data_IF_777321296450
#
_entry.id   IF_777321296450
#
_cell.length_a   1.000
_cell.length_b   1.000
_cell.length_c   1.000
_cell.angle_alpha   90.00
_cell.angle_beta   90.00
_cell.angle_gamma   90.00
#
_symmetry.space_group_name_H-M   'P 1'
#
loop_
_entity.id
_entity.type
_entity.pdbx_description
1 polymer ?
#
# COMPACT_ATOMS: atom_id res chain seq x y z
N UNK A 1 -30.56 8.19 10.55
CA UNK A 1 -30.05 7.06 9.72
C UNK A 1 -28.95 6.52 10.74
N UNK A 2 -28.88 5.46 11.85
CA UNK A 2 -27.92 4.90 12.36
C UNK A 2 -26.66 4.53 11.85
N UNK A 3 -25.31 5.28 12.06
CA UNK A 3 -24.39 5.08 11.07
C UNK A 3 -23.80 3.52 11.58
N UNK A 4 -23.79 2.70 10.76
CA UNK A 4 -23.32 1.39 10.50
C UNK A 4 -22.40 1.33 11.47
N UNK A 5 -21.56 0.30 12.33
CA UNK A 5 -20.28 0.46 12.78
C UNK A 5 -19.30 -0.36 11.72
N UNK A 6 -19.67 -1.02 10.93
CA UNK A 6 -19.43 -1.50 9.46
C UNK A 6 -19.41 -1.10 8.38
N UNK A 7 -18.49 -1.50 7.06
CA UNK A 7 -18.61 -1.30 6.02
C UNK A 7 -19.32 -2.45 5.36
N UNK A 8 -20.16 -1.71 4.33
CA UNK A 8 -20.93 -2.56 3.74
C UNK A 8 -20.26 -3.01 1.96
N UNK A 9 -20.16 -4.59 2.25
CA UNK A 9 -19.61 -5.33 0.96
C UNK A 9 -20.74 -5.74 -0.24
N UNK A 10 -20.42 -4.97 -1.55
CA UNK A 10 -21.71 -5.49 -2.08
C UNK A 10 -21.67 -6.83 -2.12
N UNK A 11 -22.91 -7.91 -2.05
CA UNK A 11 -23.75 -8.74 -1.69
C UNK A 11 -22.88 -10.15 -2.11
N UNK A 12 -22.65 -9.95 -3.84
CA UNK A 12 -21.87 -10.85 -4.88
C UNK A 12 -20.42 -11.53 -4.38
N UNK A 13 -20.09 -9.93 -4.07
CA UNK A 13 -18.33 -9.77 -4.13
C UNK A 13 -18.82 -10.86 -2.59
N UNK A 14 -18.96 -10.17 -1.85
CA UNK A 14 -18.89 -10.55 -0.22
C UNK A 14 -19.33 -12.13 -0.10
N UNK A 15 -19.91 -12.81 -1.35
CA UNK A 15 -20.73 -14.29 -1.33
C UNK A 15 -19.73 -14.96 -1.92
N UNK A 16 -19.03 -14.14 -2.94
CA UNK A 16 -17.48 -15.16 -3.75
C UNK A 16 -16.10 -15.09 -3.03
N UNK A 17 -16.03 -13.92 -2.29
CA UNK A 17 -14.76 -13.83 -1.74
C UNK A 17 -14.97 -13.09 -0.30
N UNK A 18 -15.70 -14.21 0.16
CA UNK A 18 -16.07 -14.11 1.55
C UNK A 18 -14.80 -14.43 2.67
N UNK A 19 -13.53 -15.00 2.22
CA UNK A 19 -12.46 -15.60 2.46
C UNK A 19 -11.70 -14.36 2.90
N UNK A 20 -11.77 -12.67 2.54
CA UNK A 20 -10.79 -11.79 2.18
C UNK A 20 -11.48 -11.11 3.37
N UNK A 21 -12.91 -11.48 3.59
CA UNK A 21 -13.31 -10.32 4.56
C UNK A 21 -13.43 -10.89 5.89
N UNK A 22 -14.68 -10.31 7.20
CA UNK A 22 -14.55 -10.73 8.36
C UNK A 22 -13.36 -10.56 9.48
N UNK A 23 -13.58 -11.33 10.76
CA UNK A 23 -12.69 -11.35 11.72
C UNK A 23 -11.55 -11.87 11.00
N UNK A 24 -10.10 -11.32 11.21
CA UNK A 24 -8.72 -12.05 11.11
C UNK A 24 -7.88 -12.24 12.69
N UNK A 25 -7.46 -12.99 12.39
CA UNK A 25 -5.90 -13.01 13.85
C UNK A 25 -4.98 -12.53 13.62
N UNK A 26 -4.47 -11.92 14.08
CA UNK A 26 -3.40 -11.09 14.18
C UNK A 26 -2.35 -11.09 15.37
N UNK A 27 -1.22 -11.92 15.57
CA UNK A 27 -0.66 -11.80 16.85
C UNK A 27 -1.65 -12.32 17.98
N UNK A 28 -2.85 -13.13 17.60
CA UNK A 28 -3.76 -13.54 18.97
C UNK A 28 -4.92 -12.45 18.93
N UNK A 29 -4.72 -10.96 18.28
CA UNK A 29 -5.43 -9.70 18.39
C UNK A 29 -6.44 -10.26 17.30
N UNK A 30 -8.12 -9.93 17.46
CA UNK A 30 -8.45 -10.20 16.49
C UNK A 30 -9.44 -8.66 16.23
N UNK A 31 -9.71 -9.29 14.67
CA UNK A 31 -9.17 -7.64 13.72
C UNK A 31 -10.81 -7.93 12.80
N UNK A 32 -11.85 -7.04 12.88
CA UNK A 32 -12.53 -7.48 11.85
C UNK A 32 -12.54 -6.11 10.55
N UNK A 33 -12.20 -6.84 9.12
CA UNK A 33 -11.88 -6.22 7.96
C UNK A 33 -12.77 -4.86 7.77
N UNK A 34 -13.63 -5.24 7.83
CA UNK A 34 -15.02 -4.15 7.47
C UNK A 34 -15.37 -3.37 8.51
N UNK A 35 -15.37 -3.58 9.85
CA UNK A 35 -15.14 -2.17 10.77
C UNK A 35 -13.72 -1.11 10.87
N UNK A 36 -12.72 -1.97 10.65
CA UNK A 36 -11.58 -1.12 10.35
C UNK A 36 -11.59 -0.28 9.13
N UNK A 37 -12.38 -1.09 7.90
CA UNK A 37 -12.28 -0.05 6.46
C UNK A 37 -13.38 1.48 7.25
N UNK A 38 -14.39 0.78 8.10
CA UNK A 38 -15.33 1.79 8.15
C UNK A 38 -14.50 3.44 9.25
N UNK A 39 -14.20 2.69 10.26
CA UNK A 39 -13.61 3.61 11.03
C UNK A 39 -12.08 4.43 10.37
N UNK A 40 -11.31 3.56 9.72
CA UNK A 40 -10.07 4.42 8.85
C UNK A 40 -11.26 5.19 7.58
N UNK A 41 -11.83 4.75 7.21
CA UNK A 41 -12.77 5.92 6.22
C UNK A 41 -13.36 7.18 6.85
N UNK A 42 -14.06 7.13 8.15
CA UNK A 42 -14.72 7.91 8.98
C UNK A 42 -13.75 8.85 9.76
N UNK A 43 -12.09 8.52 9.75
CA UNK A 43 -11.80 9.02 10.18
C UNK A 43 -10.74 10.11 9.65
N UNK A 44 -10.64 9.92 8.21
CA UNK A 44 -9.66 10.31 6.92
C UNK A 44 -10.64 11.02 5.66
N UNK A 45 -12.30 10.60 6.00
CA UNK A 45 -13.03 11.29 5.18
C UNK A 45 -13.04 12.88 4.64
N UNK A 46 -12.42 13.80 5.47
CA UNK A 46 -12.40 15.27 6.02
C UNK A 46 -10.92 15.25 4.83
N UNK A 47 -9.53 14.44 5.32
CA UNK A 47 -8.79 14.93 4.53
C UNK A 47 -8.86 14.51 3.42
N UNK A 48 -8.97 13.44 3.08
CA UNK A 48 -8.98 12.92 1.59
C UNK A 48 -9.86 14.00 0.88
N UNK A 49 -10.95 14.37 1.22
CA UNK A 49 -11.53 15.65 0.44
C UNK A 49 -10.86 16.84 0.54
N UNK A 50 -10.68 17.52 1.48
CA UNK A 50 -9.44 18.61 1.48
C UNK A 50 -8.24 18.35 0.60
N UNK A 51 -7.38 17.29 0.69
CA UNK A 51 -6.27 17.04 -0.01
C UNK A 51 -6.59 16.96 -1.85
N UNK A 52 -7.68 16.50 -2.27
CA UNK A 52 -8.39 16.30 -3.45
C UNK A 52 -8.45 17.66 -4.08
N UNK A 53 -8.89 18.18 -2.93
CA UNK A 53 -9.84 19.69 -3.69
C UNK A 53 -8.31 20.27 -3.42
N UNK A 54 -7.25 20.63 -2.68
CA UNK A 54 -6.09 21.27 -2.72
C UNK A 54 -5.20 21.09 -3.86
N UNK A 55 -5.56 19.80 -4.80
CA UNK A 55 -4.76 19.68 -5.57
C UNK A 55 -5.50 20.09 -6.68
N UNK A 56 -6.59 20.03 -6.98
CA UNK A 56 -7.47 20.52 -8.02
C UNK A 56 -7.06 21.97 -8.28
N UNK A 57 -7.20 22.17 -6.95
CA UNK A 57 -7.06 23.84 -6.89
C UNK A 57 -5.40 24.69 -7.60
N UNK A 58 -4.44 23.71 -7.14
CA UNK A 58 -3.14 23.64 -7.77
C UNK A 58 -3.11 23.44 -9.13
N UNK A 59 -3.68 22.43 -9.63
CA UNK A 59 -3.40 21.78 -11.05
C UNK A 59 -4.38 23.30 -11.90
N UNK A 60 -5.29 23.51 -11.30
CA UNK A 60 -6.42 24.50 -11.93
C UNK A 60 -5.38 25.88 -12.39
N UNK A 61 -4.41 26.23 -11.07
CA UNK A 61 -3.79 27.41 -10.78
C UNK A 61 -2.77 27.17 -12.21
N UNK A 62 -2.51 26.02 -12.34
CA UNK A 62 -1.03 25.69 -13.43
C UNK A 62 -1.31 25.68 -14.72
N UNK A 63 -2.51 24.62 -14.86
CA UNK A 63 -3.25 25.29 -16.05
C UNK A 63 -3.38 26.32 -16.43
N UNK A 64 -3.80 27.36 -15.73
CA UNK A 64 -4.61 28.64 -16.23
C UNK A 64 -2.98 29.96 -15.73
N UNK A 65 -1.86 29.14 -15.84
CA UNK A 65 -0.85 30.09 -15.87
C UNK A 65 -0.70 30.88 -14.48
N UNK A 66 -1.23 31.17 -13.30
CA UNK A 66 -1.43 31.38 -12.15
C UNK A 66 -0.77 30.67 -11.27
N UNK A 67 0.19 30.16 -11.46
CA UNK A 67 1.16 29.71 -10.52
C UNK A 67 2.06 28.20 -11.00
N UNK A 68 2.46 27.85 -10.47
CA UNK A 68 3.78 26.85 -11.09
C UNK A 68 4.11 25.81 -9.70
N UNK A 69 4.70 24.96 -10.19
CA UNK A 69 5.37 23.62 -9.40
C UNK A 69 6.67 24.45 -8.92
N UNK A 70 6.78 24.60 -7.37
CA UNK A 70 8.35 24.51 -7.19
C UNK A 70 8.56 24.03 -5.88
N UNK A 71 9.99 24.63 -5.33
CA UNK A 71 10.75 23.78 -3.59
C UNK A 71 9.85 24.23 -3.45
N UNK A 72 9.79 23.81 -1.92
CA UNK A 72 9.17 23.84 -0.30
C UNK A 72 9.98 25.07 -0.09
N UNK A 73 9.89 26.30 0.22
CA UNK A 73 10.44 27.17 1.23
C UNK A 73 11.36 26.27 2.41
N UNK A 74 12.37 26.86 3.07
CA UNK A 74 13.48 26.07 2.96
C UNK A 74 12.80 26.23 4.79
N UNK A 75 12.21 27.50 5.42
CA UNK A 75 11.46 27.92 6.44
C UNK A 75 9.96 27.03 6.61
N UNK A 76 8.67 26.70 5.52
CA UNK A 76 8.05 25.90 5.62
C UNK A 76 8.17 24.73 6.82
N UNK A 77 7.15 24.76 7.14
CA UNK A 77 6.78 23.36 8.46
C UNK A 77 6.19 22.17 8.58
N UNK A 78 6.67 21.62 8.38
CA UNK A 78 6.72 19.85 7.79
C UNK A 78 6.04 18.95 9.02
N UNK A 79 5.30 18.45 9.05
CA UNK A 79 4.54 17.60 10.28
C UNK A 79 4.43 15.93 9.59
N UNK A 80 5.08 14.90 10.66
CA UNK A 80 4.97 13.36 10.07
C UNK A 80 3.52 12.48 10.68
N UNK A 81 2.79 12.06 10.63
CA UNK A 81 1.74 11.17 11.15
C UNK A 81 2.05 10.68 12.96
N UNK A 82 3.44 10.96 13.17
CA UNK A 82 3.54 10.80 14.66
C UNK A 82 3.02 11.87 15.46
N UNK A 83 3.31 13.43 14.41
CA UNK A 83 2.91 14.48 15.27
C UNK A 83 4.12 15.58 15.42
N UNK A 84 5.15 14.90 14.76
CA UNK A 84 6.74 15.40 14.68
C UNK A 84 6.59 16.59 13.94
N UNK A 85 7.60 17.64 14.30
CA UNK A 85 7.45 19.12 13.17
C UNK A 85 9.01 19.63 12.99
N UNK A 86 8.87 19.70 11.97
CA UNK A 86 10.49 20.30 11.28
C UNK A 86 10.29 21.28 10.53
N UNK A 87 11.32 22.12 9.84
CA UNK A 87 11.17 22.90 8.84
C UNK A 87 11.53 21.77 7.67
N UNK A 88 11.73 22.60 6.35
CA UNK A 88 12.25 21.54 5.33
C UNK A 88 13.26 22.04 5.52
N UNK A 89 14.07 23.14 5.86
CA UNK A 89 15.54 23.29 5.80
C UNK A 89 16.32 22.19 6.64
N UNK A 90 15.77 22.01 8.08
CA UNK A 90 16.04 21.02 8.95
C UNK A 90 16.30 19.51 8.27
N UNK A 91 14.75 19.33 8.04
CA UNK A 91 14.95 17.83 7.21
C UNK A 91 15.90 17.58 6.00
N UNK A 92 16.06 18.58 5.50
CA UNK A 92 17.07 18.26 4.21
C UNK A 92 18.40 18.24 5.16
N UNK A 93 18.81 19.34 5.64
CA UNK A 93 20.03 19.24 6.47
C UNK A 93 20.48 17.75 7.70
N UNK A 94 19.54 17.47 8.12
CA UNK A 94 19.49 16.14 8.75
C UNK A 94 19.51 15.29 7.76
N UNK A 95 19.08 14.91 6.51
CA UNK A 95 19.50 13.85 5.76
C UNK A 95 20.79 13.88 5.28
N UNK A 96 21.62 15.33 4.99
CA UNK A 96 22.75 15.04 4.57
C UNK A 96 23.82 14.77 5.62
N UNK A 97 23.46 15.29 7.10
CA UNK A 97 24.48 14.92 7.81
C UNK A 97 24.14 13.60 8.17
N UNK A 98 22.98 12.66 7.90
CA UNK A 98 22.74 10.97 8.32
C UNK A 98 23.35 11.01 6.95
N UNK A 99 23.94 11.19 5.90
CA UNK A 99 24.37 10.49 4.57
C UNK A 99 25.97 10.86 4.68
N UNK A 100 26.25 12.14 5.46
CA UNK A 100 27.35 11.85 5.64
C UNK A 100 28.00 11.43 7.01
N UNK A 101 27.14 10.95 7.76
CA UNK A 101 27.38 10.16 8.95
C UNK A 101 27.68 11.20 10.09
N UNK A 102 27.38 12.22 10.23
CA UNK A 102 27.72 13.72 11.32
C UNK A 102 26.69 13.22 12.03
N UNK A 103 26.66 13.43 13.73
CA UNK A 103 25.85 13.12 14.50
C UNK A 103 25.68 14.95 14.96
N UNK A 104 24.20 15.28 14.20
CA UNK A 104 23.69 16.47 14.20
C UNK A 104 22.36 15.78 15.28
N UNK A 105 21.73 16.58 16.15
CA UNK A 105 20.12 16.32 16.38
C UNK A 105 18.86 15.94 15.38
N UNK A 106 19.30 16.86 14.36
CA UNK A 106 18.44 16.54 12.81
C UNK A 106 18.85 15.54 12.28
N UNK A 107 20.43 15.15 12.33
CA UNK A 107 20.48 13.88 11.25
C UNK A 107 19.42 12.74 11.41
N UNK A 108 18.91 11.91 10.04
CA UNK A 108 18.43 11.01 10.15
C UNK A 108 18.27 10.51 8.47
N UNK A 109 18.33 9.44 8.60
CA UNK A 109 18.01 8.23 7.78
C UNK A 109 16.86 7.31 7.43
N UNK A 110 16.10 6.97 6.31
CA UNK A 110 15.09 5.47 6.18
C UNK A 110 15.92 4.42 7.04
N UNK A 111 14.76 3.64 7.83
CA UNK A 111 15.28 2.62 8.49
C UNK A 111 16.38 2.76 10.03
N UNK A 112 16.69 4.44 10.17
CA UNK A 112 17.56 4.08 11.34
C UNK A 112 16.78 3.97 12.70
N UNK A 113 15.40 4.09 12.82
CA UNK A 113 14.93 3.45 14.19
C UNK A 113 13.98 2.40 14.28
N UNK A 114 13.52 2.14 12.93
CA UNK A 114 13.07 0.74 12.42
C UNK A 114 13.54 0.20 11.45
N UNK A 115 14.84 -0.98 11.08
CA UNK A 115 15.40 -1.83 10.35
C UNK A 115 14.56 -2.15 8.82
N UNK A 116 15.00 -1.83 7.99
CA UNK A 116 14.73 -2.25 7.00
C UNK A 116 15.06 -3.95 6.84
N UNK A 117 13.51 -4.52 6.30
CA UNK A 117 13.62 -5.84 6.13
C UNK A 117 14.81 -6.53 4.95
N UNK A 118 15.52 -7.76 5.64
CA UNK A 118 16.39 -8.08 4.82
C UNK A 118 16.19 -8.52 3.29
N UNK A 119 15.18 -9.17 3.02
CA UNK A 119 14.42 -9.34 2.05
C UNK A 119 14.10 -8.77 0.81
N UNK A 120 14.14 -7.14 1.26
CA UNK A 120 13.46 -5.75 0.63
C UNK A 120 15.34 -5.75 0.01
N UNK A 121 16.18 -5.82 0.39
CA UNK A 121 17.81 -5.59 0.53
C UNK A 121 18.18 -6.27 -0.79
N UNK A 122 17.93 -7.50 -1.23
CA UNK A 122 18.37 -8.14 -2.72
C UNK A 122 18.66 -7.31 -3.76
N UNK A 123 19.44 -6.80 -4.37
CA UNK A 123 19.87 -6.08 -5.78
C UNK A 123 19.22 -6.70 -6.30
N UNK A 124 18.78 -5.76 -7.63
CA UNK A 124 18.26 -6.77 -8.89
C UNK A 124 17.19 -6.07 -9.79
N UNK A 125 16.30 -6.68 -10.75
CA UNK A 125 15.52 -6.27 -11.55
C UNK A 125 14.04 -6.72 -10.40
N UNK A 126 13.20 -5.73 -10.60
CA UNK A 126 11.72 -5.93 -9.76
C UNK A 126 10.76 -5.64 -11.33
N UNK A 127 9.99 -6.99 -11.12
CA UNK A 127 9.08 -7.64 -12.11
C UNK A 127 7.74 -6.48 -11.77
N UNK A 128 6.68 -6.44 -12.54
CA UNK A 128 5.34 -5.65 -12.31
C UNK A 128 4.64 -6.41 -12.89
N UNK A 129 3.08 -6.64 -12.44
CA UNK A 129 1.84 -6.75 -13.19
C UNK A 129 0.95 -7.47 -12.13
N UNK A 130 -0.13 -7.40 -12.59
CA UNK A 130 -1.60 -7.96 -11.82
C UNK A 130 -1.96 -9.48 -11.31
N UNK A 131 -1.88 -9.87 -10.55
CA UNK A 131 -2.75 -11.72 -10.36
C UNK A 131 -3.28 -11.71 -10.32
N UNK A 132 -4.04 -11.57 -11.50
CA UNK A 132 -5.51 -11.50 -11.85
C UNK A 132 -5.69 -13.31 -12.49
N UNK A 133 -4.24 -13.41 -13.30
CA UNK A 133 -4.15 -14.93 -14.02
C UNK A 133 -3.03 -15.44 -13.06
N UNK A 134 -3.39 -16.72 -12.16
CA UNK A 134 -2.56 -17.67 -11.43
C UNK A 134 -0.92 -17.87 -12.56
N UNK A 135 -1.29 -17.74 -13.40
CA UNK A 135 -0.34 -18.15 -14.77
C UNK A 135 1.17 -17.22 -14.34
N UNK A 136 0.13 -15.98 -14.83
CA UNK A 136 1.51 -14.55 -14.61
C UNK A 136 1.39 -15.13 -13.17
N UNK A 137 1.15 -15.18 -12.26
CA UNK A 137 1.64 -15.11 -10.73
C UNK A 137 2.52 -16.32 -10.79
N UNK A 138 2.69 -17.64 -11.11
CA UNK A 138 3.40 -18.70 -11.34
C UNK A 138 4.96 -18.43 -11.99
N UNK A 139 4.77 -17.51 -13.01
CA UNK A 139 5.81 -17.23 -13.95
C UNK A 139 6.40 -15.83 -12.81
N UNK A 140 5.69 -14.90 -12.18
CA UNK A 140 6.84 -14.07 -11.51
C UNK A 140 7.29 -14.81 -10.35
N UNK A 141 7.35 -15.49 -9.44
CA UNK A 141 7.46 -16.49 -8.82
C UNK A 141 9.25 -16.75 -9.69
N UNK A 142 8.68 -17.64 -10.40
CA UNK A 142 9.95 -18.18 -11.70
C UNK A 142 10.70 -17.61 -12.07
N UNK A 143 10.42 -15.74 -12.22
CA UNK A 143 11.25 -15.17 -13.51
C UNK A 143 12.47 -14.78 -12.63
N UNK A 144 13.11 -15.13 -11.72
CA UNK A 144 14.44 -14.59 -10.61
C UNK A 144 14.68 -12.97 -10.58
N UNK A 145 13.48 -12.53 -10.72
CA UNK A 145 13.46 -11.16 -10.08
C UNK A 145 13.68 -10.67 -8.57
N UNK A 146 14.05 -10.07 -8.30
CA UNK A 146 14.43 -9.67 -6.84
C UNK A 146 13.23 -9.30 -5.62
N UNK A 147 11.99 -8.28 -6.76
CA UNK A 147 11.00 -8.06 -5.99
C UNK A 147 9.66 -8.15 -7.18
N UNK A 148 8.81 -8.61 -6.79
CA UNK A 148 7.28 -8.41 -7.71
C UNK A 148 6.55 -7.59 -7.09
N UNK A 149 6.46 -6.54 -7.81
CA UNK A 149 5.17 -5.09 -7.45
C UNK A 149 3.76 -5.72 -8.15
N UNK A 150 2.89 -6.50 -7.50
CA UNK A 150 1.29 -6.81 -7.77
C UNK A 150 0.71 -5.70 -7.84
N UNK A 151 0.32 -5.39 -9.18
CA UNK A 151 -0.58 -3.85 -9.29
C UNK A 151 -2.12 -4.63 -9.31
N UNK A 152 -2.46 -3.52 -8.39
CA UNK A 152 -3.98 -2.68 -8.86
C UNK A 152 -3.96 -1.52 -9.06
N UNK A 153 -3.35 -0.89 -9.63
CA UNK A 153 -3.36 0.55 -10.10
C UNK A 153 -3.40 0.57 -11.29
N UNK A 154 -2.11 0.98 -12.24
CA UNK A 154 -2.68 0.90 -13.97
C UNK A 154 -2.59 -0.52 -14.40
N UNK A 155 -2.06 -0.95 -14.05
CA UNK A 155 -1.76 -2.58 -14.50
C UNK A 155 -3.31 -3.24 -13.99
N UNK A 156 -4.24 -2.52 -12.72
CA UNK A 156 -5.27 -3.69 -12.72
C UNK A 156 -6.51 -3.00 -12.89
N UNK A 157 -7.59 -4.07 -13.53
CA UNK A 157 -8.39 -3.66 -14.17
C UNK A 157 -9.69 -2.63 -13.30
N UNK A 158 -10.31 -2.41 -13.80
CA UNK A 158 -11.78 -2.19 -12.91
C UNK A 158 -12.02 -2.39 -11.83
N UNK A 159 -12.30 -2.01 -10.88
CA UNK A 159 -12.50 -1.91 -9.37
C UNK A 159 -13.83 -3.41 -9.07
N UNK A 160 -14.07 -4.40 -10.03
CA UNK A 160 -15.17 -5.76 -9.92
C UNK A 160 -14.18 -6.55 -9.43
N UNK A 161 -15.03 -8.06 -9.88
CA UNK A 161 -14.83 -9.09 -9.36
C UNK A 161 -13.47 -9.45 -9.88
N UNK A 162 -12.42 -8.89 -10.68
CA UNK A 162 -11.26 -9.38 -11.13
C UNK A 162 -10.06 -8.74 -10.00
N UNK A 163 -10.53 -7.53 -9.16
CA UNK A 163 -9.69 -7.68 -7.66
C UNK A 163 -9.95 -8.32 -6.81
N UNK A 164 -10.90 -8.73 -6.28
CA UNK A 164 -10.93 -9.56 -4.89
C UNK A 164 -10.21 -10.89 -5.76
N UNK A 165 -10.53 -11.14 -7.02
CA UNK A 165 -9.84 -12.57 -7.44
C UNK A 165 -8.48 -12.42 -7.03
N UNK A 166 -7.84 -11.30 -7.48
CA UNK A 166 -6.33 -10.99 -7.67
C UNK A 166 -6.03 -11.09 -6.16
N UNK A 167 -6.52 -10.15 -5.26
CA UNK A 167 -6.48 -10.57 -3.97
C UNK A 167 -6.45 -11.62 -3.13
N UNK A 168 -7.14 -12.88 -3.19
CA UNK A 168 -7.68 -14.04 -3.45
C UNK A 168 -6.14 -15.18 -3.41
N UNK A 169 -6.05 -14.84 -5.01
CA UNK A 169 -4.94 -15.24 -5.84
C UNK A 169 -3.55 -15.02 -5.12
N UNK A 170 -3.34 -13.73 -4.65
CA UNK A 170 -1.85 -13.25 -4.24
C UNK A 170 -2.02 -13.62 -2.30
N UNK A 171 -3.12 -14.06 -1.86
CA UNK A 171 -3.35 -14.45 -0.47
C UNK A 171 -3.09 -15.72 -0.40
N UNK A 172 -3.37 -16.49 -1.50
CA UNK A 172 -3.15 -18.13 -1.71
C UNK A 172 -1.55 -18.42 -2.15
N UNK A 173 -0.80 -17.43 -2.59
CA UNK A 173 0.55 -17.61 -3.25
C UNK A 173 1.50 -17.55 -2.02
N UNK A 174 0.99 -15.78 -1.24
CA UNK A 174 1.97 -15.57 0.18
C UNK A 174 1.55 -16.89 1.12
N UNK A 175 0.41 -17.72 1.32
CA UNK A 175 0.12 -18.34 2.73
C UNK A 175 0.70 -19.90 1.93
N UNK A 176 1.19 -19.58 0.80
CA UNK A 176 2.41 -20.73 0.31
C UNK A 176 1.45 -21.71 -0.24
N UNK A 177 0.24 -21.75 -0.62
CA UNK A 177 -0.93 -22.79 -0.57
C UNK A 177 -0.87 -23.61 -2.04
N UNK A 178 0.21 -22.70 -2.94
CA UNK A 178 -0.07 -23.24 -4.59
C UNK A 178 1.78 -24.26 -4.42
N UNK A 179 2.31 -24.20 -3.23
CA UNK A 179 3.73 -25.00 -3.08
C UNK A 179 3.79 -26.46 -3.31
N UNK A 180 4.27 -26.95 -5.02
CA UNK A 180 4.38 -27.51 -5.33
C UNK A 180 3.04 -28.50 -5.98
N UNK A 181 2.03 -27.90 -6.29
CA UNK A 181 0.61 -27.82 -6.92
C UNK A 181 0.90 -27.44 -8.33
N UNK A 182 0.26 -27.95 -9.32
CA UNK A 182 0.28 -27.62 -10.72
C UNK A 182 -1.22 -26.80 -10.84
N UNK A 183 -1.42 -26.04 -11.65
CA UNK A 183 -2.24 -24.89 -12.32
C UNK A 183 -2.73 -25.40 -13.34
N UNK A 184 -4.03 -25.86 -13.94
CA UNK A 184 -4.39 -25.76 -15.37
C UNK A 184 -5.12 -24.66 -15.82
N UNK A 185 -4.95 -23.82 -16.86
CA UNK A 185 -5.58 -22.44 -16.92
C UNK A 185 -6.50 -22.87 -17.54
N UNK A 186 -7.68 -22.85 -17.10
CA UNK A 186 -9.02 -22.90 -17.24
C UNK A 186 -9.77 -22.43 -19.20
N UNK A 187 -8.65 -21.76 -19.61
CA UNK A 187 -8.80 -21.50 -21.66
C UNK A 187 -6.95 -21.56 -22.27
N UNK A 188 -6.35 -21.57 -21.85
CA UNK A 188 -4.66 -21.61 -22.52
C UNK A 188 -4.33 -22.53 -23.03
N UNK A 189 -4.90 -23.89 -22.45
CA UNK A 189 -4.66 -25.42 -22.40
C UNK A 189 -2.94 -25.19 -22.42
N UNK A 190 -2.63 -24.79 -20.69
CA UNK A 190 -1.38 -25.03 -20.28
C UNK A 190 -1.51 -25.36 -18.99
N UNK A 191 -0.48 -25.90 -18.30
CA UNK A 191 -0.39 -26.10 -16.95
C UNK A 191 0.85 -25.44 -16.68
N UNK A 192 0.88 -24.57 -15.51
CA UNK A 192 1.83 -23.99 -14.86
C UNK A 192 2.40 -24.59 -13.24
N UNK A 193 3.41 -24.25 -13.19
CA UNK A 193 3.83 -24.33 -11.86
C UNK A 193 4.99 -23.80 -11.81
N UNK A 194 5.21 -23.51 -9.77
CA UNK A 194 6.59 -22.69 -9.44
C UNK A 194 7.47 -23.70 -9.10
N UNK A 195 8.42 -23.58 -10.17
CA UNK A 195 9.89 -24.60 -10.31
C UNK A 195 10.96 -23.90 -9.71
N UNK A 196 10.46 -22.63 -9.54
CA UNK A 196 11.89 -22.03 -8.60
C UNK A 196 12.28 -22.17 -6.93
N UNK A 197 12.78 -22.27 -6.81
CA UNK A 197 12.96 -22.89 -5.20
C UNK A 197 12.79 -21.37 -4.79
N UNK A 198 12.41 -21.53 -3.24
CA UNK A 198 12.22 -20.50 -2.44
C UNK A 198 12.80 -19.52 -1.96
N UNK A 199 13.67 -19.60 -2.17
CA UNK A 199 14.68 -18.83 -1.62
C UNK A 199 15.34 -17.47 -3.33
N UNK A 200 15.04 -18.30 -4.05
CA UNK A 200 15.06 -17.51 -5.32
C UNK A 200 13.69 -16.84 -5.89
N UNK A 201 12.41 -16.66 -4.74
CA UNK A 201 11.46 -16.10 -5.02
C UNK A 201 11.40 -14.38 -4.79
N UNK A 202 10.85 -13.55 -5.61
CA UNK A 202 11.17 -12.34 -5.59
C UNK A 202 10.33 -11.55 -4.11
N UNK A 203 10.70 -10.79 -3.85
CA UNK A 203 9.90 -10.23 -2.72
C UNK A 203 8.89 -9.66 -3.04
N UNK A 204 7.67 -9.41 -2.21
CA UNK A 204 6.49 -9.30 -2.40
C UNK A 204 5.91 -8.04 -2.33
N UNK A 205 6.13 -6.95 -3.30
CA UNK A 205 5.18 -5.64 -2.88
C UNK A 205 3.35 -5.61 -3.07
N UNK A 206 2.62 -5.45 -2.59
CA UNK A 206 1.83 -4.79 -3.08
C UNK A 206 1.64 -3.16 -3.72
N UNK A 207 0.56 -3.16 -5.14
CA UNK A 207 0.52 -1.43 -5.41
C UNK A 207 -0.62 -1.16 -5.10
N UNK A 208 -0.59 -0.74 -4.14
CA UNK A 208 -2.21 -0.15 -3.56
C UNK A 208 -2.53 1.07 -4.71
N UNK A 209 -4.16 1.24 -4.88
CA UNK A 209 -4.64 2.53 -5.38
C UNK A 209 -4.17 3.71 -5.07
N UNK A 210 -4.24 4.44 -6.26
CA UNK A 210 -3.92 6.00 -5.83
C UNK A 210 -4.63 6.45 -5.10
N UNK A 211 -4.97 7.79 -3.84
CA UNK A 211 -5.82 8.70 -3.24
C UNK A 211 -7.28 8.91 -3.80
N UNK A 212 -7.10 9.20 -5.09
CA UNK A 212 -8.28 9.72 -5.90
C UNK A 212 -9.09 8.43 -6.49
N UNK A 213 -8.75 7.47 -6.08
CA UNK A 213 -9.48 6.48 -6.42
C UNK A 213 -10.73 5.69 -5.08
N UNK A 214 -11.64 5.52 -6.21
CA UNK A 214 -13.04 5.20 -5.10
C UNK A 214 -13.36 3.22 -5.43
N UNK A 215 -13.68 2.60 -4.57
CA UNK A 215 -14.01 1.68 -4.63
C UNK A 215 -15.73 1.49 -4.70
N UNK A 216 -15.95 1.18 -5.84
CA UNK A 216 -17.41 1.16 -6.20
C UNK A 216 -18.21 -0.26 -4.97
N UNK A 217 -17.60 -1.42 -4.40
CA UNK A 217 -18.42 -2.28 -3.96
C UNK A 217 -18.17 -2.46 -2.61
N UNK A 218 -17.51 -1.38 -1.50
CA UNK A 218 -17.67 -1.36 -0.80
C UNK A 218 -17.87 0.44 -0.47
N UNK A 219 -18.98 0.20 0.85
CA UNK A 219 -19.08 1.83 0.87
C UNK A 219 -19.20 1.35 2.76
N UNK A 220 -19.25 3.19 2.97
CA UNK A 220 -19.29 3.55 4.11
C UNK A 220 -20.46 4.58 4.50
N UNK A 221 -21.52 4.54 5.12
CA UNK A 221 -22.39 5.98 5.64
C UNK A 221 -22.91 5.66 4.00
N UNK A 222 -23.21 4.83 2.81
CA UNK A 222 -24.30 4.90 1.71
C UNK A 222 -22.92 5.55 0.77
N UNK A 223 -21.72 5.52 0.62
CA UNK A 223 -20.71 6.26 0.04
C UNK A 223 -19.48 5.57 -0.08
N UNK A 224 -18.90 5.84 -1.48
CA UNK A 224 -17.57 4.70 -1.74
C UNK A 224 -16.31 5.30 -0.86
N UNK A 225 -15.95 3.83 -0.95
CA UNK A 225 -14.78 4.26 0.46
C UNK A 225 -13.39 4.46 -0.88
N UNK A 226 -12.42 5.73 -0.17
CA UNK A 226 -11.20 5.46 -1.16
C UNK A 226 -10.48 4.35 -1.52
N UNK A 227 -10.19 4.33 -2.37
CA UNK A 227 -9.76 2.78 -3.12
C UNK A 227 -8.76 2.26 -2.32
N UNK A 228 -7.92 3.03 -1.84
CA UNK A 228 -6.61 2.47 -0.98
C UNK A 228 -6.63 1.61 0.17
N UNK A 229 -8.08 2.54 1.01
CA UNK A 229 -7.97 1.68 2.26
C UNK A 229 -8.00 0.48 2.50
N UNK A 230 -9.12 -0.19 1.39
CA UNK A 230 -9.41 -1.67 1.32
C UNK A 230 -7.95 -2.45 0.91
N UNK A 231 -7.82 -2.20 -0.23
CA UNK A 231 -5.75 -2.54 -0.72
C UNK A 231 -4.79 -2.29 0.55
N UNK A 232 -5.34 -1.29 1.24
CA UNK A 232 -4.48 -1.70 2.79
C UNK A 232 -4.62 -2.64 3.56
N UNK A 233 -5.72 -2.59 4.19
CA UNK A 233 -6.55 -3.35 5.05
C UNK A 233 -6.45 -4.90 4.59
N UNK A 234 -7.24 -5.51 3.07
CA UNK A 234 -7.69 -6.57 2.92
C UNK A 234 -5.55 -7.55 2.90
N UNK A 235 -4.94 -6.71 1.56
CA UNK A 235 -3.69 -7.18 2.06
C UNK A 235 -3.08 -7.52 3.20
N UNK A 236 -2.94 -6.53 4.37
CA UNK A 236 -2.18 -6.69 5.51
C UNK A 236 -3.50 -8.14 6.28
N UNK A 237 -4.51 -7.83 6.57
CA UNK A 237 -5.09 -9.01 7.68
C UNK A 237 -4.73 -10.53 6.92
N UNK A 238 -4.92 -10.32 5.95
CA UNK A 238 -5.15 -11.57 5.08
C UNK A 238 -3.39 -12.05 4.71
N UNK A 239 -2.70 -11.65 5.19
CA UNK A 239 -1.13 -12.03 4.48
C UNK A 239 0.21 -11.66 5.59
N UNK A 240 -0.74 -11.03 6.70
CA UNK A 240 0.75 -10.53 7.40
C UNK A 240 1.18 -11.88 8.62
N UNK A 241 0.31 -13.05 9.11
CA UNK A 241 0.93 -14.17 9.39
C UNK A 241 1.43 -14.75 8.55
N UNK A 242 1.23 -15.29 7.46
CA UNK A 242 1.73 -16.39 6.68
C UNK A 242 3.20 -15.48 6.12
N UNK A 243 3.33 -14.46 5.98
CA UNK A 243 4.53 -13.77 5.56
C UNK A 243 5.25 -13.59 6.48
N UNK A 244 4.76 -13.09 7.31
CA UNK A 244 5.90 -13.39 8.75
C UNK A 244 6.13 -14.92 9.39
N UNK A 245 5.35 -15.91 8.99
CA UNK A 245 5.97 -17.33 9.17
C UNK A 245 6.83 -17.42 7.92
N UNK A 246 6.92 -16.91 6.83
CA UNK A 246 7.77 -17.26 5.77
C UNK A 246 8.57 -16.38 5.74
N UNK A 247 9.53 -16.00 6.95
CA UNK A 247 10.35 -14.81 7.05
C UNK A 247 10.24 -13.61 6.40
N UNK A 248 9.32 -12.92 5.78
CA UNK A 248 8.71 -12.05 4.86
C UNK A 248 7.61 -10.63 5.65
N UNK A 249 7.28 -9.88 5.16
CA UNK A 249 6.86 -8.54 5.92
C UNK A 249 5.51 -8.19 5.19
N UNK A 250 4.81 -7.37 5.32
CA UNK A 250 3.51 -6.32 4.32
C UNK A 250 4.13 -5.09 3.80
N UNK A 251 4.77 -5.29 2.51
CA UNK A 251 4.98 -4.17 1.88
C UNK A 251 4.36 -3.69 0.77
N UNK A 252 3.98 -2.53 0.27
CA UNK A 252 3.41 -1.82 -0.26
C UNK A 252 3.83 -0.81 -1.13
N UNK A 253 3.43 -0.69 -2.78
CA UNK A 253 3.82 0.56 -3.30
C UNK A 253 3.15 1.36 -3.52
N UNK A 254 3.14 2.96 -3.11
CA UNK A 254 2.10 3.98 -2.94
C UNK A 254 2.40 4.53 -4.44
N UNK A 255 1.43 4.86 -5.12
CA UNK A 255 1.52 5.92 -6.70
C UNK A 255 0.69 7.10 -5.94
N UNK A 256 1.12 7.89 -6.87
CA UNK A 256 0.88 9.36 -7.59
C UNK A 256 0.33 9.97 -6.33
N UNK A 257 1.20 10.06 -5.31
CA UNK A 257 1.28 11.05 -3.86
C UNK A 257 2.11 12.59 -4.94
N UNK A 258 1.05 13.38 -4.75
CA UNK A 258 1.73 14.50 -5.22
C UNK A 258 2.31 16.00 -4.10
N UNK A 259 1.75 15.26 -2.86
CA UNK A 259 2.81 16.18 -2.01
C UNK A 259 2.68 15.80 -0.76
N UNK A 260 3.79 16.06 0.23
CA UNK A 260 3.95 15.90 1.46
C UNK A 260 2.89 15.33 2.21
N UNK A 261 1.55 16.25 2.62
CA UNK A 261 0.34 16.05 3.15
C UNK A 261 -0.29 14.52 2.82
N UNK A 262 0.24 14.47 1.59
CA UNK A 262 -0.72 13.07 0.97
C UNK A 262 0.53 12.10 1.56
N UNK A 263 1.81 12.40 1.47
CA UNK A 263 2.34 11.26 1.93
C UNK A 263 2.19 11.40 3.36
N UNK A 264 1.78 12.29 4.21
CA UNK A 264 1.31 12.14 5.53
C UNK A 264 0.13 11.25 5.76
N UNK A 265 -1.24 11.73 4.97
CA UNK A 265 -1.71 10.64 4.71
C UNK A 265 -1.53 9.30 4.67
N UNK A 266 -0.82 9.02 3.76
CA UNK A 266 -0.38 7.79 3.42
C UNK A 266 0.32 7.01 5.31
N UNK A 267 0.94 7.79 5.52
CA UNK A 267 1.74 7.73 6.58
C UNK A 267 0.44 7.47 8.12
N UNK A 268 -0.39 8.30 8.22
CA UNK A 268 -1.57 7.98 9.01
C UNK A 268 -2.62 6.80 8.44
N UNK A 269 -2.91 6.33 7.80
CA UNK A 269 -3.44 4.92 7.47
C UNK A 269 -3.05 3.64 7.69
N UNK A 270 -1.55 3.34 7.28
CA UNK A 270 -0.18 2.86 7.82
C UNK A 270 -0.57 2.61 9.36
N UNK A 271 0.07 3.63 9.99
CA UNK A 271 0.21 3.61 11.47
C UNK A 271 -1.76 3.35 11.84
N UNK A 272 -2.56 3.68 11.71
CA UNK A 272 -3.71 3.35 11.69
C UNK A 272 -4.58 1.71 11.66
N UNK A 273 -3.85 1.14 10.37
CA UNK A 273 -3.48 -0.14 10.35
C UNK A 273 -2.43 -0.84 11.26
N UNK A 274 -0.98 -0.70 11.52
CA UNK A 274 -0.61 -1.26 12.79
C UNK A 274 -1.30 -0.60 14.35
N UNK A 275 -2.04 -0.35 14.16
CA UNK A 275 -2.40 -0.09 15.94
C UNK A 275 -3.89 -1.07 15.96
N UNK A 276 -4.54 -1.18 14.68
CA UNK A 276 -5.40 -2.39 14.63
C UNK A 276 -4.81 -3.54 15.00
N UNK A 277 -3.89 -3.55 14.19
CA UNK A 277 -3.06 -4.91 14.44
C UNK A 277 -2.52 -5.58 15.18
N UNK A 278 -2.19 -4.31 16.20
CA UNK A 278 -1.55 -4.50 17.21
C UNK A 278 0.02 -4.77 17.08
N UNK A 279 0.50 -4.39 15.75
CA UNK A 279 1.53 -4.73 15.38
C UNK A 279 2.43 -3.74 16.00
N UNK A 280 3.82 -3.56 16.35
CA UNK A 280 4.96 -2.08 16.10
C UNK A 280 4.85 -1.70 15.17
N UNK A 281 4.95 -0.41 15.13
CA UNK A 281 5.20 0.60 14.07
C UNK A 281 6.35 1.13 13.99
N UNK A 282 5.93 0.66 12.15
CA UNK A 282 6.88 0.72 10.81
C UNK A 282 7.00 -0.57 10.62
N UNK A 283 6.45 -1.80 11.32
CA UNK A 283 6.57 -2.96 11.09
C UNK A 283 5.77 -2.79 9.21
N UNK A 284 4.78 -2.38 8.72
CA UNK A 284 4.57 -2.20 7.17
C UNK A 284 5.65 -1.20 6.75
N UNK A 285 5.79 -1.68 5.32
CA UNK A 285 7.22 -1.07 4.48
C UNK A 285 6.49 -0.78 3.18
N UNK A 286 7.14 0.09 3.00
CA UNK A 286 6.57 0.90 2.04
C UNK A 286 7.83 1.56 0.83
N UNK A 287 7.19 1.50 -0.80
CA UNK A 287 8.41 2.34 -1.58
C UNK A 287 6.95 3.18 -2.20
N UNK A 288 7.39 4.26 -2.34
CA UNK A 288 6.79 5.84 -2.55
C UNK A 288 6.88 6.16 -3.79
N UNK A 289 6.20 5.73 -5.08
CA UNK A 289 7.14 5.92 -6.80
C UNK A 289 6.93 7.60 -6.60
N UNK A 290 8.17 7.75 -6.91
CA UNK A 290 8.50 9.82 -7.42
C UNK A 290 7.93 10.01 -8.63
N UNK A 291 7.01 10.15 -9.00
CA UNK A 291 6.25 9.77 -10.71
C UNK A 291 5.12 11.13 -10.68
N UNK A 292 5.75 12.40 -9.82
CA UNK A 292 4.21 13.50 -10.02
C UNK A 292 5.37 14.54 -10.08
N UNK A 293 5.22 15.58 -10.86
CA UNK A 293 6.10 16.89 -11.09
C UNK A 293 5.87 17.50 -9.36
N UNK A 294 5.26 18.26 -8.82
CA UNK A 294 5.24 18.39 -7.69
C UNK A 294 5.74 17.52 -6.48
N UNK A 295 5.62 16.40 -6.31
CA UNK A 295 6.17 15.70 -5.51
C UNK A 295 7.61 15.54 -5.52
N UNK A 296 7.95 15.56 -6.70
CA UNK A 296 9.22 15.68 -6.89
C UNK A 296 9.90 16.75 -6.49
N UNK A 297 9.42 18.02 -6.09
CA UNK A 297 10.00 19.59 -5.85
C UNK A 297 9.72 19.54 -4.19
N UNK A 298 9.08 18.51 -3.94
CA UNK A 298 8.40 18.88 -2.41
C UNK A 298 9.54 17.70 -1.72
N UNK A 299 10.70 17.32 -2.34
CA UNK A 299 11.63 16.14 -1.24
C UNK A 299 12.69 17.47 -0.93
#
# INVERSE_FOLDING_TARGET
MSESSSASVRADIQQKYSDLFGTKTIGGRQVNAEELMARMTRATRGEFASLMQARHQLHNRVAHQQGQYDFLDASTQISDPDGNRMTVGDIRQGMLDGFFGRSTPQAWRVGASVPLPADTMRPGLEGTGPSIDLGMAFGALNSGASQWMWDWEDAGGDYKAQLYEAWKNLKAILAHEWDRKPYEHPTKKRTYKIDAPKEKWPTIFHRVAGLHLRNRQIHVDGQEVPAMIPGLVIHALNNYEAQKKNGSGIYYYIPKVESWQEAKLVGALLKMLEEAMGVPRGTLKIKMLNERAEFALQQ
#
